data_IF_605936246676
#
_entry.id   IF_605936246676
#
_cell.length_a   1.000
_cell.length_b   1.000
_cell.length_c   1.000
_cell.angle_alpha   90.00
_cell.angle_beta   90.00
_cell.angle_gamma   90.00
#
_symmetry.space_group_name_H-M   'P 1'
#
loop_
_entity.id
_entity.type
_entity.pdbx_description
1 polymer ?
#
# COMPACT_ATOMS: atom_id res chain seq x y z
N UNK A 1 8.26 9.18 -19.22
CA UNK A 1 9.62 9.22 -18.72
C UNK A 1 10.40 8.06 -18.83
N UNK A 2 11.25 8.28 -18.64
CA UNK A 2 12.44 6.82 -18.89
C UNK A 2 13.86 7.14 -17.89
N UNK A 3 14.39 6.09 -17.51
CA UNK A 3 15.68 6.45 -17.23
C UNK A 3 16.53 5.41 -18.11
N UNK A 4 17.38 6.08 -18.51
CA UNK A 4 18.56 5.65 -19.17
C UNK A 4 19.78 5.10 -17.93
N UNK A 5 19.82 4.23 -17.39
CA UNK A 5 20.78 3.63 -16.35
C UNK A 5 22.37 3.74 -16.95
N UNK A 6 22.31 3.21 -18.34
CA UNK A 6 24.42 3.01 -19.04
C UNK A 6 24.31 4.16 -19.03
N UNK A 7 23.75 5.24 -19.94
CA UNK A 7 23.84 6.58 -20.27
C UNK A 7 23.64 7.72 -19.36
N UNK A 8 23.64 7.08 -18.45
CA UNK A 8 22.96 8.51 -17.26
C UNK A 8 22.42 9.39 -17.30
N UNK A 9 21.04 9.08 -18.24
CA UNK A 9 20.42 10.03 -18.58
C UNK A 9 18.80 9.44 -17.90
N UNK A 10 17.74 10.32 -17.89
CA UNK A 10 16.32 10.81 -17.69
C UNK A 10 15.66 11.46 -18.70
N UNK A 11 14.73 10.88 -19.16
CA UNK A 11 13.99 11.25 -20.25
C UNK A 11 12.77 11.71 -20.02
N UNK A 12 12.16 12.90 -19.62
CA UNK A 12 11.03 13.15 -19.44
C UNK A 12 9.77 13.36 -20.23
N UNK A 13 8.79 13.80 -19.30
CA UNK A 13 7.30 12.77 -20.44
C UNK A 13 7.07 13.97 -21.66
N UNK A 14 7.50 15.10 -21.24
CA UNK A 14 7.88 16.36 -22.80
C UNK A 14 9.02 16.09 -23.32
N UNK A 15 9.81 15.04 -23.55
CA UNK A 15 11.18 14.26 -24.25
C UNK A 15 12.23 15.13 -24.01
N UNK A 16 12.21 15.89 -22.52
CA UNK A 16 14.11 16.74 -22.34
C UNK A 16 14.80 15.54 -21.41
N UNK A 17 16.19 15.81 -21.93
CA UNK A 17 16.94 14.61 -21.75
C UNK A 17 17.95 15.69 -20.92
N UNK A 18 17.86 14.88 -19.38
CA UNK A 18 18.84 15.40 -18.32
C UNK A 18 20.04 14.06 -18.17
N UNK A 19 20.81 14.69 -18.53
CA UNK A 19 22.47 13.77 -17.61
C UNK A 19 22.67 14.42 -16.07
N UNK A 20 22.91 13.10 -15.03
CA UNK A 20 23.14 13.34 -13.92
C UNK A 20 24.67 12.21 -13.42
N UNK A 21 24.94 12.75 -12.32
CA UNK A 21 26.12 12.24 -11.81
C UNK A 21 25.46 11.30 -10.47
N UNK A 22 24.40 11.24 -9.91
CA UNK A 22 23.45 11.06 -8.93
C UNK A 22 21.96 10.84 -8.92
N UNK A 23 21.51 9.89 -9.23
CA UNK A 23 19.97 9.67 -9.44
C UNK A 23 19.46 9.57 -8.06
N UNK A 24 18.22 10.20 -7.59
CA UNK A 24 17.71 9.93 -6.73
C UNK A 24 15.53 9.59 -7.30
N UNK A 25 15.58 8.29 -7.32
CA UNK A 25 14.26 7.38 -7.91
C UNK A 25 13.64 7.59 -6.57
N UNK A 26 11.76 8.09 -6.43
CA UNK A 26 10.87 7.92 -5.67
C UNK A 26 9.51 7.31 -6.06
N UNK A 27 9.34 5.87 -6.83
CA UNK A 27 8.59 6.33 -7.39
C UNK A 27 7.12 5.55 -6.93
N UNK A 28 7.44 5.30 -5.25
CA UNK A 28 6.17 4.47 -5.03
C UNK A 28 5.71 3.04 -5.29
N UNK A 29 4.60 3.03 -5.39
CA UNK A 29 4.35 1.80 -5.77
C UNK A 29 3.30 1.94 -7.06
N UNK A 30 3.39 0.70 -7.56
CA UNK A 30 2.21 0.41 -8.34
C UNK A 30 1.33 -1.11 -7.93
N UNK A 31 -0.06 -1.01 -8.14
CA UNK A 31 -1.20 -2.52 -8.10
C UNK A 31 -0.80 -3.03 -9.10
N UNK A 32 -0.62 -4.31 -8.73
CA UNK A 32 -0.93 -5.31 -9.29
C UNK A 32 -1.88 -5.74 -9.61
N UNK A 33 -2.76 -5.13 -10.49
CA UNK A 33 -4.08 -5.92 -10.77
C UNK A 33 -5.07 -6.99 -11.18
N UNK A 34 -3.97 -7.04 -11.85
CA UNK A 34 -3.72 -8.51 -12.73
C UNK A 34 -3.39 -10.02 -11.68
N UNK A 35 -2.98 -9.88 -10.68
CA UNK A 35 -2.60 -10.74 -9.14
C UNK A 35 -4.11 -11.70 -8.60
N UNK A 36 -5.37 -10.89 -8.85
CA UNK A 36 -6.72 -11.00 -8.73
C UNK A 36 -7.49 -11.20 -9.86
N UNK A 37 -7.73 -12.72 -10.40
CA UNK A 37 -8.66 -12.82 -11.28
C UNK A 37 -10.14 -12.03 -11.30
N UNK A 38 -10.35 -11.76 -12.45
CA UNK A 38 -11.62 -10.65 -12.58
C UNK A 38 -11.24 -8.90 -12.03
N UNK A 39 -9.94 -8.61 -11.71
CA UNK A 39 -9.62 -7.81 -10.74
C UNK A 39 -9.24 -7.04 -11.72
N UNK A 40 -9.62 -5.61 -12.24
CA UNK A 40 -8.83 -4.75 -13.27
C UNK A 40 -9.49 -3.16 -13.24
N UNK A 41 -9.07 -2.39 -14.27
CA UNK A 41 -9.43 -0.77 -14.04
C UNK A 41 -11.09 -0.85 -14.49
N UNK A 42 -11.73 -1.55 -14.81
CA UNK A 42 -12.78 -1.73 -15.37
C UNK A 42 -13.81 -2.29 -13.61
N UNK A 43 -13.49 -3.34 -13.10
CA UNK A 43 -13.93 -3.81 -12.14
C UNK A 43 -13.59 -2.77 -10.90
N UNK A 44 -12.45 -2.31 -10.88
CA UNK A 44 -11.89 -1.63 -9.75
C UNK A 44 -13.39 -0.16 -10.02
N UNK A 45 -13.56 0.04 -11.03
CA UNK A 45 -14.79 1.24 -10.71
C UNK A 45 -15.85 0.46 -10.00
N UNK A 46 -16.33 -0.56 -9.70
CA UNK A 46 -17.34 -1.03 -9.17
C UNK A 46 -16.77 -1.45 -7.20
N UNK A 47 -15.63 -1.89 -7.30
CA UNK A 47 -14.78 -2.60 -6.26
C UNK A 47 -13.94 -1.86 -6.21
N UNK A 48 -13.62 -0.70 -5.49
CA UNK A 48 -12.80 0.14 -5.41
C UNK A 48 -11.85 -0.27 -4.43
N UNK A 49 -10.48 0.35 -4.78
CA UNK A 49 -8.80 -0.39 -4.65
C UNK A 49 -8.82 1.16 -3.26
N UNK A 50 -9.19 2.34 -3.56
CA UNK A 50 -9.15 3.33 -2.63
C UNK A 50 -7.50 3.41 -2.08
N UNK A 51 -6.57 2.72 -2.84
CA UNK A 51 -5.20 3.14 -2.27
C UNK A 51 -4.54 4.16 -3.40
N UNK A 52 -4.62 4.69 -3.78
CA UNK A 52 -4.36 6.40 -4.55
C UNK A 52 -4.88 7.35 -4.74
N UNK A 53 -4.80 8.24 -3.99
CA UNK A 53 -5.58 9.15 -4.12
C UNK A 53 -6.44 9.67 -5.61
N UNK A 54 -7.53 10.06 -5.41
CA UNK A 54 -8.39 10.47 -6.59
C UNK A 54 -9.66 9.81 -6.49
N UNK A 55 -10.40 9.61 -7.89
CA UNK A 55 -12.01 8.84 -7.95
C UNK A 55 -12.07 8.09 -7.29
N UNK A 56 -11.03 7.14 -7.33
CA UNK A 56 -11.22 5.56 -6.00
C UNK A 56 -11.55 6.01 -4.91
N UNK A 57 -11.20 6.92 -3.89
CA UNK A 57 -11.62 7.52 -2.54
C UNK A 57 -12.75 8.18 -2.53
N UNK A 58 -13.62 8.69 -3.85
CA UNK A 58 -14.56 9.22 -3.62
C UNK A 58 -15.71 8.13 -4.06
N UNK A 59 -15.34 7.68 -4.89
CA UNK A 59 -16.36 6.13 -5.15
C UNK A 59 -16.69 5.26 -4.12
N UNK A 60 -15.72 4.90 -3.36
CA UNK A 60 -15.84 4.16 -2.13
C UNK A 60 -16.86 5.06 -1.39
N UNK A 61 -16.68 6.28 -0.64
CA UNK A 61 -17.29 6.97 -0.14
C UNK A 61 -19.03 6.93 -0.70
N UNK A 62 -19.01 7.14 -1.97
CA UNK A 62 -20.45 7.09 -2.37
C UNK A 62 -20.81 6.14 -2.03
N UNK A 63 -20.80 4.65 -2.39
CA UNK A 63 -20.66 3.32 -2.45
C UNK A 63 -21.66 3.50 -0.76
N UNK A 64 -20.58 3.80 0.46
CA UNK A 64 -21.02 3.75 1.83
C UNK A 64 -22.31 4.17 2.16
N UNK A 65 -22.14 5.40 1.24
CA UNK A 65 -23.33 6.60 1.39
C UNK A 65 -24.72 5.91 1.03
N UNK A 66 -24.72 5.22 -0.28
CA UNK A 66 -25.90 4.60 -0.89
C UNK A 66 -25.86 2.94 -0.05
N UNK A 67 -25.22 2.59 0.40
CA UNK A 67 -25.27 1.37 0.79
C UNK A 67 -26.62 1.60 1.74
N UNK A 68 -27.45 0.15 1.41
CA UNK A 68 -28.60 0.23 2.82
C UNK A 68 -27.86 -0.29 4.08
N UNK A 69 -28.88 0.68 5.02
CA UNK A 69 -28.60 -0.09 7.09
C UNK A 69 -28.65 -1.65 6.35
N UNK A 70 -27.92 -2.51 7.18
CA UNK A 70 -28.09 -3.67 7.32
C UNK A 70 -26.90 -4.28 6.02
N UNK A 71 -26.56 -3.70 5.02
CA UNK A 71 -25.62 -4.39 4.16
C UNK A 71 -24.23 -4.45 4.66
N UNK A 72 -23.48 -5.66 3.72
CA UNK A 72 -22.21 -5.63 4.33
C UNK A 72 -21.36 -4.96 3.10
N UNK A 73 -19.91 -4.78 4.06
CA UNK A 73 -18.85 -4.25 3.39
C UNK A 73 -17.81 -4.65 3.45
N UNK A 74 -17.10 -5.74 2.85
CA UNK A 74 -16.03 -6.53 2.81
C UNK A 74 -14.78 -5.59 2.49
N UNK A 75 -13.53 -5.45 3.14
CA UNK A 75 -11.86 -5.03 2.77
C UNK A 75 -11.67 -5.93 2.71
N UNK A 76 -10.31 -6.31 1.31
CA UNK A 76 -9.72 -7.47 1.23
C UNK A 76 -8.25 -6.62 1.06
N UNK A 77 -7.48 -7.00 2.17
CA UNK A 77 -6.23 -6.24 2.40
C UNK A 77 -4.91 -7.38 1.54
N UNK A 78 -3.80 -6.76 0.67
CA UNK A 78 -3.00 -7.63 0.59
C UNK A 78 -1.95 -8.51 1.40
N UNK A 79 -1.16 -9.23 1.59
CA UNK A 79 -0.39 -9.69 2.11
C UNK A 79 0.83 -8.63 1.40
N UNK A 80 1.55 -8.99 2.46
CA UNK A 80 2.93 -8.01 2.44
C UNK A 80 3.87 -8.52 1.07
N UNK A 81 5.16 -7.01 0.98
CA UNK A 81 4.95 -5.87 1.81
C UNK A 81 3.90 -5.10 0.65
N UNK A 82 3.57 -4.32 1.28
CA UNK A 82 2.53 -3.15 0.79
C UNK A 82 2.61 -2.37 1.34
N UNK A 83 2.09 -0.50 0.83
CA UNK A 83 2.32 0.40 1.12
C UNK A 83 1.11 0.90 2.39
N UNK A 84 1.72 1.43 3.36
CA UNK A 84 0.75 1.93 4.71
C UNK A 84 0.19 0.51 5.73
N UNK A 85 0.97 -0.19 6.32
CA UNK A 85 0.57 -1.63 6.63
C UNK A 85 -0.77 -1.74 7.88
N UNK A 86 -1.03 -0.83 8.72
CA UNK A 86 -2.06 -0.65 9.30
C UNK A 86 -3.27 0.11 8.52
N UNK A 87 -2.98 0.64 7.67
CA UNK A 87 -4.15 1.74 6.76
C UNK A 87 -5.60 0.73 6.02
N UNK A 88 -5.31 -0.83 5.66
CA UNK A 88 -6.51 -1.35 6.11
C UNK A 88 -7.26 -1.01 6.94
N UNK A 89 -7.24 -1.24 8.43
CA UNK A 89 -7.50 -1.18 9.35
C UNK A 89 -7.82 -0.55 10.03
N UNK A 90 -7.37 0.85 9.48
CA UNK A 90 -7.54 1.93 10.02
C UNK A 90 -9.16 2.76 9.44
N UNK A 91 -8.87 1.87 7.87
CA UNK A 91 -10.15 2.42 7.00
C UNK A 91 -11.22 1.86 7.13
N UNK A 92 -10.95 0.44 7.80
CA UNK A 92 -12.10 -0.21 8.68
C UNK A 92 -12.51 0.36 10.00
N UNK A 93 -11.77 1.39 10.41
CA UNK A 93 -12.35 2.09 11.96
C UNK A 93 -12.98 3.10 11.24
N UNK A 94 -12.49 3.63 10.58
CA UNK A 94 -13.11 4.84 9.89
C UNK A 94 -14.33 4.44 9.41
N UNK A 95 -14.86 3.68 8.76
CA UNK A 95 -16.06 2.98 7.72
C UNK A 95 -16.91 2.47 9.37
N UNK A 96 -16.12 2.09 10.77
CA UNK A 96 -17.15 1.15 11.03
C UNK A 96 -17.73 2.00 12.27
N UNK A 97 -16.95 3.49 12.50
CA UNK A 97 -16.96 4.87 13.13
C UNK A 97 -18.63 5.56 12.21
N UNK A 98 -18.45 5.47 10.99
CA UNK A 98 -19.53 6.02 9.94
C UNK A 98 -20.62 5.12 10.23
N UNK A 99 -20.52 3.62 9.66
CA UNK A 99 -21.81 2.79 9.86
C UNK A 99 -22.54 2.82 11.77
N UNK A 100 -21.78 3.03 12.48
CA UNK A 100 -22.33 3.23 14.02
C UNK A 100 -23.40 4.19 14.14
N UNK A 101 -23.10 5.34 13.34
CA UNK A 101 -23.91 6.75 13.29
C UNK A 101 -24.96 6.26 12.38
N UNK A 102 -24.94 6.14 11.54
CA UNK A 102 -25.32 5.88 10.04
C UNK A 102 -26.30 4.78 9.41
N UNK A 103 -25.83 3.73 9.92
CA UNK A 103 -26.47 2.68 9.63
C UNK A 103 -25.64 1.06 10.42
N UNK A 104 -26.09 1.34 11.35
CA UNK A 104 -25.96 0.37 12.54
C UNK A 104 -26.32 -1.08 12.43
N UNK A 105 -27.00 -1.41 11.79
CA UNK A 105 -27.33 -2.72 11.54
C UNK A 105 -26.45 -3.45 9.96
N UNK A 106 -25.40 -2.44 9.86
CA UNK A 106 -24.25 -3.00 8.66
C UNK A 106 -23.44 -4.08 9.08
N UNK A 107 -22.27 -4.55 8.60
CA UNK A 107 -21.42 -5.45 8.64
C UNK A 107 -19.98 -4.92 8.36
N UNK A 108 -18.70 -5.04 8.88
CA UNK A 108 -18.03 -4.96 7.84
C UNK A 108 -17.17 -6.39 7.89
N UNK A 109 -16.51 -7.30 7.19
CA UNK A 109 -16.18 -8.43 6.88
C UNK A 109 -14.64 -8.07 6.26
N UNK A 110 -13.77 -8.70 7.13
CA UNK A 110 -11.66 -8.38 6.40
C UNK A 110 -11.53 -9.73 6.21
N UNK A 111 -11.13 -9.72 4.52
CA UNK A 111 -11.23 -11.15 4.37
C UNK A 111 -9.09 -10.76 4.04
N UNK A 112 -8.52 -11.30 5.12
CA UNK A 112 -7.09 -10.85 4.99
C UNK A 112 -5.98 -12.00 4.25
N UNK A 113 -5.16 -11.62 3.74
CA UNK A 113 -4.37 -12.09 3.01
C UNK A 113 -3.14 -13.09 4.50
N UNK A 114 -3.58 -12.30 5.45
CA UNK A 114 -2.39 -12.68 6.38
C UNK A 114 -3.32 -13.03 7.61
N UNK A 115 -2.11 -13.62 8.18
CA UNK A 115 -1.98 -14.28 10.28
C UNK A 115 -2.67 -13.16 11.12
N UNK A 116 -1.57 -12.31 10.55
CA UNK A 116 -0.96 -11.01 11.74
C UNK A 116 -1.15 -9.88 11.07
N UNK A 117 -1.53 -8.69 11.46
CA UNK A 117 -1.29 -7.32 10.89
C UNK A 117 -0.89 -6.77 11.96
N UNK A 118 -0.20 -5.06 11.14
CA UNK A 118 0.21 -4.00 11.98
C UNK A 118 -0.73 -3.95 12.95
N UNK A 119 -0.56 -3.23 14.17
CA UNK A 119 -1.01 -3.43 15.59
C UNK A 119 -1.95 -3.97 16.18
N UNK A 120 -2.44 -5.16 15.33
CA UNK A 120 -3.89 -5.89 15.23
C UNK A 120 -4.28 -5.91 17.17
N UNK A 121 -3.43 -5.82 17.84
CA UNK A 121 -3.92 -5.89 19.45
C UNK A 121 -4.48 -4.54 19.71
N UNK A 122 -4.06 -3.25 19.47
CA UNK A 122 -4.73 -2.66 19.38
C UNK A 122 -5.60 -2.14 18.79
N UNK A 123 -5.47 -2.72 17.50
CA UNK A 123 -7.25 -2.13 16.75
C UNK A 123 -8.02 -3.48 17.23
N UNK A 124 -8.01 -4.37 17.52
CA UNK A 124 -8.90 -5.38 17.82
C UNK A 124 -9.54 -5.08 19.25
N UNK A 125 -8.66 -4.20 20.07
CA UNK A 125 -8.98 -3.87 21.63
C UNK A 125 -10.41 -2.33 20.90
N UNK A 126 -9.66 -1.71 20.36
CA UNK A 126 -10.94 -0.63 20.28
C UNK A 126 -11.64 -1.10 19.36
N UNK A 127 -11.61 -1.53 18.34
CA UNK A 127 -13.02 -2.47 17.67
C UNK A 127 -14.00 -3.28 18.94
N UNK A 128 -13.44 -3.80 19.76
CA UNK A 128 -14.17 -4.33 20.53
C UNK A 128 -14.91 -3.68 21.63
N UNK A 129 -13.70 -2.17 22.39
CA UNK A 129 -14.82 -1.33 22.46
C UNK A 129 -15.81 -0.26 21.91
N UNK A 130 -15.30 0.01 20.74
CA UNK A 130 -16.34 1.04 19.93
C UNK A 130 -17.05 0.36 18.92
N UNK A 131 -17.07 -1.09 18.52
CA UNK A 131 -17.85 -1.66 17.65
C UNK A 131 -17.98 -2.97 18.00
N UNK A 132 -18.43 -3.33 18.72
CA UNK A 132 -18.44 -4.76 19.39
C UNK A 132 -19.44 -5.17 18.56
N UNK A 133 -19.29 -7.04 18.03
CA UNK A 133 -19.96 -7.11 16.61
C UNK A 133 -20.30 -6.57 15.54
N UNK A 134 -19.86 -5.49 15.00
CA UNK A 134 -19.51 -4.64 13.58
C UNK A 134 -18.68 -5.55 12.84
N UNK A 135 -17.25 -5.40 13.49
CA UNK A 135 -16.69 -6.41 12.14
C UNK A 135 -15.96 -7.47 12.80
N UNK A 136 -15.71 -8.59 11.86
CA UNK A 136 -15.22 -9.94 11.82
C UNK A 136 -14.22 -9.85 11.06
N UNK A 137 -12.84 -10.33 11.14
CA UNK A 137 -11.56 -10.61 10.65
C UNK A 137 -12.06 -11.52 10.32
N UNK A 138 -11.39 -12.25 9.08
CA UNK A 138 -11.23 -13.73 8.64
C UNK A 138 -9.54 -13.58 8.54
N UNK A 139 -8.59 -14.53 8.87
CA UNK A 139 -7.45 -14.59 8.76
C UNK A 139 -6.61 -15.45 7.54
N UNK A 140 -5.92 -14.80 7.20
CA UNK A 140 -5.14 -15.89 5.80
C UNK A 140 -5.20 -17.42 6.18
N UNK A 141 -4.96 -18.35 7.29
CA UNK A 141 -5.33 -19.13 7.18
C UNK A 141 -6.67 -19.58 6.79
N UNK A 142 -8.31 -18.51 7.19
CA UNK A 142 -9.04 -19.11 6.84
C UNK A 142 -9.43 -18.85 5.51
N UNK A 143 -8.96 -17.85 4.56
CA UNK A 143 -9.48 -17.64 3.28
C UNK A 143 -8.18 -18.56 2.31
N UNK A 144 -7.55 -19.43 2.84
CA UNK A 144 -6.28 -19.56 1.88
C UNK A 144 -5.27 -18.68 1.31
N UNK A 145 -4.91 -17.13 2.22
CA UNK A 145 -4.08 -16.55 1.33
C UNK A 145 -4.80 -15.36 1.06
N UNK A 146 -6.10 -14.79 1.41
CA UNK A 146 -6.99 -13.78 0.79
C UNK A 146 -7.86 -14.19 -0.40
N UNK A 147 -8.51 -13.08 -0.86
CA UNK A 147 -9.26 -12.95 -1.86
C UNK A 147 -8.26 -13.02 -3.13
N UNK A 148 -8.45 -14.15 -3.85
CA UNK A 148 -8.07 -14.43 -5.35
C UNK A 148 -8.90 -14.73 -6.56
N UNK A 149 -10.24 -14.11 -6.31
CA UNK A 149 -11.07 -13.81 -7.58
C UNK A 149 -12.01 -12.88 -6.96
N UNK A 150 -12.05 -12.16 -8.25
CA UNK A 150 -13.74 -10.92 -7.59
C UNK A 150 -14.69 -11.23 -9.05
N UNK A 151 -16.03 -11.07 -8.74
CA UNK A 151 -17.12 -10.77 -9.65
C UNK A 151 -18.01 -9.19 -9.51
N UNK A 152 -17.05 -8.51 -10.10
CA UNK A 152 -17.62 -7.23 -10.53
C UNK A 152 -19.48 -7.01 -10.22
N UNK A 153 -19.90 -8.00 -11.02
CA UNK A 153 -21.05 -7.83 -11.21
C UNK A 153 -22.27 -8.86 -10.43
N UNK A 154 -21.68 -9.16 -9.85
CA UNK A 154 -22.30 -10.20 -8.86
C UNK A 154 -22.25 -10.02 -7.85
N UNK A 155 -21.48 -8.94 -7.50
CA UNK A 155 -20.47 -8.34 -6.09
C UNK A 155 -19.82 -8.80 -4.97
N UNK A 156 -19.30 -10.26 -5.49
CA UNK A 156 -18.76 -11.39 -4.76
C UNK A 156 -17.03 -11.23 -4.93
N UNK A 157 -16.82 -11.38 -3.59
CA UNK A 157 -15.30 -11.71 -3.64
C UNK A 157 -15.03 -13.52 -3.45
N UNK A 158 -14.02 -13.94 -3.89
CA UNK A 158 -13.96 -15.23 -3.77
C UNK A 158 -12.35 -15.28 -2.89
N UNK A 159 -12.42 -16.37 -2.19
CA UNK A 159 -11.22 -16.93 -1.50
C UNK A 159 -10.71 -18.44 -1.70
N UNK A 160 -9.68 -19.18 -1.69
CA UNK A 160 -9.71 -20.68 -1.92
C UNK A 160 -10.81 -20.92 -1.28
N UNK A 161 -11.74 -21.12 -0.12
CA UNK A 161 -12.33 -21.73 0.15
C UNK A 161 -13.97 -21.53 0.35
N UNK A 162 -14.15 -20.13 -0.11
CA UNK A 162 -15.63 -19.54 -0.36
C UNK A 162 -15.92 -18.36 -0.99
N UNK A 163 -17.18 -17.66 -1.28
CA UNK A 163 -17.32 -16.67 -2.19
C UNK A 163 -18.35 -16.10 -0.84
N UNK A 164 -17.83 -14.91 -0.74
CA UNK A 164 -18.17 -13.74 0.24
C UNK A 164 -19.38 -12.78 -0.85
N UNK A 165 -20.20 -12.33 -0.90
CA UNK A 165 -20.73 -11.43 -1.38
C UNK A 165 -21.46 -10.08 -0.11
N UNK A 166 -20.96 -8.73 -1.19
CA UNK A 166 -21.05 -7.78 -0.18
C UNK A 166 -21.49 -6.48 -1.09
N UNK A 167 -21.91 -5.89 -0.44
CA UNK A 167 -22.88 -4.04 -0.87
C UNK A 167 -21.84 -3.31 -1.60
N UNK A 168 -20.97 -3.34 -0.59
CA UNK A 168 -19.45 -2.65 -1.37
C UNK A 168 -18.26 -3.16 -0.82
N UNK A 169 -17.60 -3.42 -1.74
CA UNK A 169 -16.24 -4.18 -1.88
C UNK A 169 -14.98 -3.43 -2.04
N UNK A 170 -14.04 -3.01 -0.78
CA UNK A 170 -13.26 -2.63 -1.10
C UNK A 170 -11.62 -3.75 -1.53
N UNK A 171 -11.53 -3.74 -2.51
CA UNK A 171 -10.23 -4.45 -3.06
C UNK A 171 -8.72 -3.88 -3.18
N UNK A 172 -7.82 -4.14 -2.19
CA UNK A 172 -6.57 -3.47 -2.08
C UNK A 172 -5.78 -4.71 -2.86
N UNK A 173 -5.30 -4.38 -4.03
CA UNK A 173 -4.52 -5.40 -5.04
C UNK A 173 -3.01 -5.35 -4.14
N UNK A 174 -2.36 -6.24 -4.27
CA UNK A 174 -0.92 -6.56 -4.50
C UNK A 174 -0.02 -5.50 -5.09
N UNK A 175 1.23 -5.59 -4.64
CA UNK A 175 1.78 -3.87 -5.24
C UNK A 175 3.00 -4.42 -4.99
N UNK A 176 3.96 -3.31 -5.98
CA UNK A 176 5.36 -4.00 -6.34
C UNK A 176 5.94 -2.31 -6.27
N UNK A 177 7.06 -2.15 -6.87
CA UNK A 177 7.70 -0.84 -7.14
C UNK A 177 7.07 -0.36 -8.10
N UNK A 178 7.12 1.29 -8.27
CA UNK A 178 6.41 2.18 -9.51
C UNK A 178 7.10 1.91 -10.65
N UNK A 179 6.29 1.82 -11.58
CA UNK A 179 6.33 1.45 -12.67
C UNK A 179 7.83 1.94 -13.40
N UNK A 180 8.37 3.00 -13.58
CA UNK A 180 9.80 3.54 -13.59
C UNK A 180 10.61 2.80 -13.17
N UNK A 181 10.81 2.52 -12.16
CA UNK A 181 11.35 1.54 -11.21
C UNK A 181 11.41 0.35 -12.05
N UNK A 182 10.42 -0.56 -12.45
CA UNK A 182 10.45 -1.96 -12.86
C UNK A 182 10.72 -1.76 -14.16
N UNK A 183 10.69 -0.60 -15.11
CA UNK A 183 10.71 -0.76 -16.61
C UNK A 183 12.62 -0.26 -16.85
N UNK A 184 13.04 0.05 -15.89
CA UNK A 184 14.64 0.69 -15.84
C UNK A 184 15.29 0.09 -15.32
N UNK A 185 14.84 -1.44 -14.65
CA UNK A 185 15.84 -2.71 -14.22
C UNK A 185 16.04 -2.27 -12.77
N UNK A 186 15.77 -1.45 -11.97
CA UNK A 186 16.08 -0.62 -10.64
C UNK A 186 15.24 -2.18 -9.64
N UNK A 187 13.90 -2.67 -9.92
CA UNK A 187 13.68 -3.73 -9.27
C UNK A 187 14.42 -4.78 -9.76
N UNK A 188 14.23 -6.08 -8.57
CA UNK A 188 14.68 -7.13 -9.01
C UNK A 188 13.35 -8.30 -8.45
N UNK A 189 13.35 -9.58 -8.96
CA UNK A 189 12.37 -10.97 -9.02
C UNK A 189 11.61 -10.67 -8.47
N UNK A 190 11.66 -10.13 -7.23
CA UNK A 190 10.16 -9.78 -5.88
C UNK A 190 8.97 -8.41 -6.29
N UNK A 191 9.09 -7.73 -7.27
CA UNK A 191 9.23 -6.67 -8.09
C UNK A 191 9.49 -5.42 -7.08
N UNK A 192 10.55 -5.27 -6.14
CA UNK A 192 10.76 -4.38 -5.25
C UNK A 192 12.52 -4.09 -5.32
N UNK A 193 12.51 -2.55 -5.12
CA UNK A 193 13.98 -2.16 -5.39
C UNK A 193 15.17 -2.18 -4.13
N UNK A 194 16.20 -3.31 -4.47
CA UNK A 194 16.94 -3.44 -3.31
C UNK A 194 18.20 -2.38 -3.56
N UNK A 195 18.21 -2.26 -2.25
CA UNK A 195 19.51 -1.09 -2.14
C UNK A 195 20.15 -1.16 -0.57
N UNK A 196 21.35 -0.26 -0.79
CA UNK A 196 22.11 0.00 0.74
C UNK A 196 21.69 0.47 1.76
N UNK A 197 21.37 0.27 2.82
CA UNK A 197 20.49 0.84 3.78
C UNK A 197 21.30 1.86 4.42
N UNK A 198 22.54 1.80 4.51
CA UNK A 198 23.47 3.09 4.89
C UNK A 198 23.12 4.44 3.67
N UNK A 199 23.32 4.27 2.75
CA UNK A 199 22.95 5.11 1.54
C UNK A 199 21.87 4.95 0.47
N UNK A 200 20.88 4.03 0.69
CA UNK A 200 19.72 4.25 0.01
C UNK A 200 20.57 3.61 -1.74
N UNK A 201 21.84 3.57 -1.96
CA UNK A 201 21.97 3.41 -3.12
C UNK A 201 21.96 1.99 -3.94
N UNK A 202 21.34 1.91 -4.72
CA UNK A 202 20.60 0.60 -5.79
C UNK A 202 21.91 -0.54 -5.77
N UNK A 203 21.57 -1.38 -5.12
CA UNK A 203 22.40 -2.70 -5.27
C UNK A 203 22.59 -3.04 -6.68
N UNK A 204 21.30 -2.82 -7.48
CA UNK A 204 21.70 -3.14 -8.59
C UNK A 204 22.77 -2.28 -9.83
N UNK A 205 22.25 -0.74 -9.79
CA UNK A 205 22.85 0.49 -10.68
C UNK A 205 23.62 1.59 -9.77
N UNK A 206 24.43 1.57 -9.63
CA UNK A 206 25.87 2.33 -9.28
C UNK A 206 25.09 3.53 -9.56
N UNK A 207 25.46 4.50 -8.75
CA UNK A 207 24.77 6.15 -8.84
C UNK A 207 23.25 6.59 -8.49
N UNK A 208 22.52 5.58 -8.63
CA UNK A 208 21.33 5.60 -8.42
C UNK A 208 20.56 5.30 -7.38
N UNK A 209 19.93 6.16 -6.54
CA UNK A 209 19.44 5.74 -5.40
C UNK A 209 18.16 5.41 -5.26
N UNK A 210 17.68 4.57 -4.26
CA UNK A 210 16.05 4.86 -4.67
C UNK A 210 15.29 4.65 -3.07
N UNK A 211 14.45 5.67 -2.82
CA UNK A 211 14.27 5.76 -1.46
C UNK A 211 12.20 5.52 -1.55
N UNK A 212 11.81 5.73 -0.16
CA UNK A 212 10.42 5.52 -0.24
C UNK A 212 9.63 4.11 -0.57
N UNK A 213 8.44 3.73 -0.59
CA UNK A 213 7.85 2.90 -0.99
C UNK A 213 8.33 1.74 -1.70
N UNK A 214 9.12 2.08 -2.71
CA UNK A 214 9.73 1.27 -4.28
C UNK A 214 10.71 0.86 -3.48
N UNK A 215 11.48 0.61 -2.06
CA UNK A 215 12.81 0.24 -1.88
C UNK A 215 11.95 -0.97 -0.81
N UNK A 216 13.08 -2.11 -1.01
CA UNK A 216 13.46 -3.03 0.28
C UNK A 216 14.07 -1.84 1.30
N UNK A 217 13.71 -1.70 2.52
CA UNK A 217 14.24 -1.25 3.24
C UNK A 217 13.75 -1.85 4.66
N UNK A 218 14.37 -2.80 4.71
CA UNK A 218 14.35 -4.38 5.90
C UNK A 218 14.20 -3.41 7.55
N UNK A 219 12.82 -3.77 8.09
CA UNK A 219 12.71 -3.27 9.24
C UNK A 219 12.04 -1.72 9.26
N UNK A 220 11.92 -1.10 8.43
CA UNK A 220 11.12 0.02 7.59
C UNK A 220 9.92 -0.23 7.19
N UNK A 221 9.04 0.62 7.84
CA UNK A 221 7.22 0.30 6.92
C UNK A 221 7.55 0.90 6.00
N UNK A 222 6.47 0.49 4.29
CA UNK A 222 6.24 1.79 3.49
C UNK A 222 5.47 2.74 4.19
N UNK A 223 6.07 4.07 4.57
CA UNK A 223 5.62 5.14 5.42
C UNK A 223 5.85 6.41 4.65
N UNK A 224 5.07 7.00 4.29
CA UNK A 224 5.88 8.97 4.64
C UNK A 224 6.70 9.04 5.19
N UNK A 225 6.63 8.62 6.89
CA UNK A 225 7.87 9.19 7.76
C UNK A 225 9.25 8.30 7.66
N UNK A 226 9.09 6.94 7.31
CA UNK A 226 10.03 6.35 7.08
C UNK A 226 10.59 6.51 5.44
N UNK A 227 10.04 7.19 4.06
CA UNK A 227 10.55 7.38 3.04
C UNK A 227 10.67 8.91 3.60
N UNK A 228 10.58 10.13 4.10
CA UNK A 228 11.38 11.30 4.60
C UNK A 228 12.80 10.86 5.61
N UNK A 229 13.01 10.06 6.72
CA UNK A 229 14.16 9.98 7.06
C UNK A 229 14.99 9.24 5.77
N UNK A 230 14.57 7.93 5.10
CA UNK A 230 15.62 7.63 4.43
C UNK A 230 16.00 8.91 3.30
N UNK A 231 15.25 9.55 2.84
CA UNK A 231 15.62 10.94 2.07
C UNK A 231 16.66 11.45 2.26
N UNK A 232 16.27 11.97 3.85
CA UNK A 232 17.78 13.00 4.44
C UNK A 232 18.71 11.66 4.63
N UNK A 233 18.94 10.42 5.03
CA UNK A 233 19.96 10.04 5.12
C UNK A 233 20.56 9.51 3.28
N UNK A 234 19.92 9.48 2.74
CA UNK A 234 20.17 9.35 0.90
C UNK A 234 21.15 10.45 0.94
N UNK A 235 20.77 12.07 1.00
CA UNK A 235 21.22 12.97 0.63
C UNK A 235 22.57 13.08 0.90
N UNK A 236 22.37 13.16 2.63
CA UNK A 236 23.74 12.81 3.44
C UNK A 236 24.46 12.09 2.48
N UNK A 237 24.46 11.07 2.39
CA UNK A 237 25.31 9.97 1.63
C UNK A 237 26.23 10.47 0.06
N UNK A 238 24.98 10.82 -0.55
CA UNK A 238 25.50 11.34 -2.13
C UNK A 238 26.06 12.96 -1.84
N UNK A 239 26.55 13.51 -0.56
CA UNK A 239 26.72 14.81 -0.36
C UNK A 239 28.17 14.46 0.02
N UNK A 240 28.42 12.82 0.79
CA UNK A 240 29.56 12.42 1.29
C UNK A 240 29.93 12.02 0.03
N UNK A 241 29.48 11.25 -0.64
CA UNK A 241 30.53 11.06 -1.84
C UNK A 241 30.74 11.69 -2.84
N UNK A 242 30.24 12.54 -3.08
CA UNK A 242 30.42 13.97 -3.94
C UNK A 242 31.84 14.56 -3.75
N UNK A 243 31.83 14.49 -1.94
CA UNK A 243 33.42 15.37 -1.65
C UNK A 243 34.29 14.64 -1.10
N UNK A 244 33.93 13.61 -1.19
CA UNK A 244 34.81 12.20 -0.97
C UNK A 244 35.22 11.96 0.87
N UNK A 245 34.28 12.26 1.41
CA UNK A 245 34.05 12.39 2.83
C UNK A 245 33.53 11.18 3.68
N UNK A 246 33.84 10.99 4.68
CA UNK A 246 33.08 9.93 5.50
C UNK A 246 31.81 10.50 5.59
N UNK A 247 30.55 9.66 5.49
CA UNK A 247 29.19 9.45 6.01
C UNK A 247 29.16 9.17 7.31
N UNK A 248 28.59 10.00 8.34
CA UNK A 248 28.06 9.09 9.89
C UNK A 248 27.32 8.49 9.35
N UNK A 249 27.18 7.48 10.78
CA UNK A 249 26.27 6.19 10.92
C UNK A 249 24.99 6.93 10.50
N UNK A 250 23.99 6.35 9.37
CA UNK A 250 22.74 6.45 9.64
C UNK A 250 22.29 6.43 10.77
N UNK A 251 20.69 7.37 11.05
CA UNK A 251 19.61 6.59 12.20
C UNK A 251 18.40 7.30 11.42
N UNK A 252 17.49 6.25 11.95
CA UNK A 252 16.20 6.00 11.19
C UNK A 252 15.09 6.41 11.86
N UNK A 253 13.87 6.90 11.63
CA UNK A 253 13.03 7.03 12.55
C UNK A 253 11.60 6.86 12.00
N UNK A 254 10.79 6.39 12.47
CA UNK A 254 9.37 6.18 11.80
C UNK A 254 8.49 6.30 12.92
N UNK A 255 7.31 7.11 12.67
CA UNK A 255 5.99 7.41 13.84
C UNK A 255 5.10 7.10 12.70
N UNK A 256 3.96 6.35 13.59
CA UNK A 256 2.53 5.80 12.68
C UNK A 256 1.55 5.93 13.87
N UNK A 257 0.74 7.23 13.55
CA UNK A 257 -0.76 7.35 14.26
C UNK A 257 -1.63 6.30 13.79
N UNK A 258 -2.58 6.11 14.02
CA UNK A 258 -4.07 5.46 13.62
C UNK A 258 -4.97 5.83 14.68
N UNK A 259 -6.00 5.46 13.61
CA UNK A 259 -6.94 6.18 14.23
C UNK A 259 -8.23 4.94 14.53
N UNK A 260 -8.82 4.72 15.42
CA UNK A 260 -9.94 3.83 15.35
C UNK A 260 -11.70 4.85 15.65
N UNK A 261 -11.07 5.62 16.30
CA UNK A 261 -12.38 6.76 15.98
C UNK A 261 -11.61 8.12 16.26
N UNK A 262 -12.88 9.73 15.88
CA UNK A 262 -11.95 10.70 15.84
C UNK A 262 -11.60 11.07 17.35
N UNK A 263 -12.00 10.65 18.55
CA UNK A 263 -11.69 10.74 19.95
C UNK A 263 -10.54 9.62 20.02
N UNK A 264 -10.40 8.91 19.63
CA UNK A 264 -9.20 7.14 20.14
C UNK A 264 -8.50 6.93 19.12
#
# INVERSE_FOLDING_TARGET
SAIDVDNKKVVTADGVTLGYDRLVVSPGISLKMDAIEGYDEESALVMPHGWKAGPQTSRLRQQLEDMNNGGVVIIAPPNNPYRCPPGPYERVSQIAYYLKQSKPKSKILILDAKDKFSKQSLFTQGWKSRYDGMIDWVPGTDTGGGVTSVSAKEMIASTDFEDFKGDVINVIPPQEAGLIAQSSGLADRSGWCPVHLDTFESSIHKGIHVIGDACVATGMPKSAYAANSQGKVCAAAIVASLNDTQMATPSYVNTCYSLIAPDY
#
